data_IF_327249547568
#
_entry.id   IF_327249547568
#
_cell.length_a   1.000
_cell.length_b   1.000
_cell.length_c   1.000
_cell.angle_alpha   90.00
_cell.angle_beta   90.00
_cell.angle_gamma   90.00
#
_symmetry.space_group_name_H-M   'P 1'
#
loop_
_entity.id
_entity.type
_entity.pdbx_description
1 polymer ?
#
# COMPACT_ATOMS: atom_id res chain seq x y z
N UNK A 1 4.07 25.05 4.94
CA UNK A 1 3.66 24.43 3.98
C UNK A 1 2.77 22.94 4.06
N UNK A 2 1.93 22.80 5.64
CA UNK A 2 1.19 21.42 6.12
C UNK A 2 -0.01 21.27 6.22
N UNK A 3 -0.70 22.35 5.97
CA UNK A 3 -2.32 21.99 5.76
C UNK A 3 -2.98 21.73 4.37
N UNK A 4 -3.75 21.04 4.72
CA UNK A 4 -4.85 20.27 3.79
C UNK A 4 -6.20 21.62 3.40
N UNK A 5 -5.78 22.63 2.72
CA UNK A 5 -6.50 23.79 2.35
C UNK A 5 -7.86 23.45 2.02
N UNK A 6 -8.45 22.26 1.86
CA UNK A 6 -9.78 21.91 1.48
C UNK A 6 -9.94 20.00 0.87
N UNK A 7 -11.22 20.16 1.62
CA UNK A 7 -11.76 18.25 1.36
C UNK A 7 -12.85 18.38 0.32
N UNK A 8 -13.25 17.86 -0.63
CA UNK A 8 -14.06 17.93 -1.78
C UNK A 8 -14.95 16.38 -1.64
N UNK A 9 -15.35 16.29 -1.06
CA UNK A 9 -16.05 15.10 -0.93
C UNK A 9 -17.13 14.52 -2.27
N UNK A 10 -17.17 15.20 -2.70
CA UNK A 10 -18.49 15.20 -4.17
C UNK A 10 -17.25 14.12 -5.00
N UNK A 11 -16.50 14.91 -5.22
CA UNK A 11 -15.58 14.19 -6.33
C UNK A 11 -14.34 13.52 -5.61
N UNK A 12 -14.31 13.16 -4.57
CA UNK A 12 -12.98 12.26 -3.23
C UNK A 12 -11.70 13.15 -3.48
N UNK A 13 -11.71 14.20 -3.58
CA UNK A 13 -10.18 15.01 -4.05
C UNK A 13 -9.92 15.82 -2.71
N UNK A 14 -8.77 16.08 -1.80
CA UNK A 14 -8.59 17.00 -1.68
C UNK A 14 -7.05 17.50 -1.60
N UNK A 15 -7.10 19.11 -1.60
CA UNK A 15 -5.80 19.89 -1.95
C UNK A 15 -4.77 20.07 -0.59
N UNK A 16 -3.69 19.86 -0.96
CA UNK A 16 -3.23 19.95 0.36
C UNK A 16 -1.68 20.83 0.11
N UNK A 17 -1.28 21.44 1.12
CA UNK A 17 0.01 21.75 0.94
C UNK A 17 0.81 20.45 1.03
N UNK A 18 2.20 21.05 0.05
CA UNK A 18 3.25 19.28 -0.29
C UNK A 18 4.30 19.26 0.76
N UNK A 19 4.09 20.25 1.56
CA UNK A 19 5.30 19.72 2.73
C UNK A 19 4.57 19.00 3.85
N UNK A 20 3.05 18.65 4.00
CA UNK A 20 2.44 17.71 4.84
C UNK A 20 3.09 16.32 4.99
N UNK A 21 3.33 16.07 5.76
CA UNK A 21 3.82 14.76 6.02
C UNK A 21 2.83 13.43 6.40
N UNK A 22 2.89 12.26 5.61
CA UNK A 22 2.16 11.83 5.25
C UNK A 22 1.54 10.66 6.44
N UNK A 23 1.64 10.58 7.70
CA UNK A 23 1.25 10.46 8.49
C UNK A 23 0.78 11.78 9.20
N UNK A 24 0.72 12.87 9.12
CA UNK A 24 -0.15 14.06 9.56
C UNK A 24 -1.50 13.87 8.56
N UNK A 25 -1.16 13.52 6.95
CA UNK A 25 -2.08 13.96 6.18
C UNK A 25 -3.09 12.78 6.22
N UNK A 26 -2.85 11.76 6.46
CA UNK A 26 -4.09 10.31 7.18
C UNK A 26 -4.44 10.57 8.26
N UNK A 27 -3.94 11.50 9.20
CA UNK A 27 -4.59 11.67 10.49
C UNK A 27 -5.74 12.93 10.34
N UNK A 28 -5.13 14.21 9.55
CA UNK A 28 -6.03 14.80 9.38
C UNK A 28 -7.11 14.35 8.21
N UNK A 29 -6.96 14.04 7.44
CA UNK A 29 -7.93 13.25 6.49
C UNK A 29 -8.94 12.39 7.44
N UNK A 30 -8.20 11.61 8.34
CA UNK A 30 -8.96 10.79 8.91
C UNK A 30 -10.39 11.69 9.49
N UNK A 31 -9.97 13.04 9.99
CA UNK A 31 -11.62 13.71 10.67
C UNK A 31 -12.78 14.07 9.88
N UNK A 32 -11.93 13.96 8.38
CA UNK A 32 -13.30 13.79 7.89
C UNK A 32 -13.89 12.15 7.00
N UNK A 33 -13.67 11.41 7.60
CA UNK A 33 -14.18 10.06 7.03
C UNK A 33 -13.16 9.49 5.97
N UNK A 34 -12.20 10.29 5.79
CA UNK A 34 -11.35 10.08 4.69
C UNK A 34 -9.68 9.53 5.06
N UNK A 35 -9.10 8.87 4.05
CA UNK A 35 -7.67 8.51 3.83
C UNK A 35 -7.26 9.27 2.23
N UNK A 36 -6.16 8.90 1.98
CA UNK A 36 -4.99 8.27 0.73
C UNK A 36 -4.68 6.79 0.46
N UNK A 37 -4.22 6.33 1.58
CA UNK A 37 -4.12 4.95 1.74
C UNK A 37 -2.59 4.79 0.93
N UNK A 38 -1.88 6.05 0.73
CA UNK A 38 -0.28 6.33 0.32
C UNK A 38 0.26 6.05 1.77
N UNK A 39 1.15 4.46 1.54
CA UNK A 39 1.35 4.10 2.89
C UNK A 39 3.01 3.69 1.91
N UNK A 40 3.70 4.29 2.39
CA UNK A 40 5.49 3.96 1.82
C UNK A 40 5.89 4.23 3.65
N UNK A 41 6.80 3.23 3.50
CA UNK A 41 7.54 3.22 4.77
C UNK A 41 8.25 3.38 5.50
N UNK A 42 8.48 4.72 4.58
CA UNK A 42 8.65 6.53 5.30
C UNK A 42 7.59 7.04 5.65
N UNK A 43 6.17 6.91 5.68
CA UNK A 43 4.92 7.55 5.86
C UNK A 43 4.86 8.55 7.05
N UNK A 44 5.97 8.46 7.90
CA UNK A 44 6.30 8.87 9.66
C UNK A 44 7.61 10.56 9.46
N UNK A 45 8.16 10.61 8.14
CA UNK A 45 8.75 11.65 7.48
C UNK A 45 8.92 11.89 6.21
N UNK A 46 8.02 11.25 5.27
CA UNK A 46 8.15 11.90 4.03
C UNK A 46 6.89 13.07 3.59
N UNK A 47 7.35 13.67 2.96
CA UNK A 47 6.01 14.54 2.43
C UNK A 47 5.38 14.45 1.22
N UNK A 48 3.69 15.00 1.16
CA UNK A 48 3.64 14.77 0.20
C UNK A 48 4.53 15.31 -1.57
N UNK A 49 4.98 16.10 -1.50
CA UNK A 49 5.70 16.91 -1.79
C UNK A 49 7.35 16.29 -2.71
N UNK A 50 7.84 15.41 -1.77
CA UNK A 50 8.76 14.70 -1.81
C UNK A 50 8.31 12.95 -2.60
N UNK A 51 6.71 12.64 -2.33
CA UNK A 51 6.14 12.07 -3.31
C UNK A 51 6.10 12.27 -4.90
N UNK A 52 5.62 13.12 -4.94
CA UNK A 52 5.66 13.67 -6.00
C UNK A 52 6.97 13.95 -7.23
N UNK A 53 7.85 14.39 -6.48
CA UNK A 53 9.52 14.32 -6.80
C UNK A 53 10.03 13.16 -7.21
N UNK A 54 9.61 12.02 -6.60
CA UNK A 54 10.42 10.67 -6.53
C UNK A 54 9.93 9.84 -6.86
N UNK A 55 8.52 10.18 -7.54
CA UNK A 55 7.58 8.65 -7.84
C UNK A 55 7.30 7.74 -6.95
N UNK A 56 6.84 8.41 -5.40
CA UNK A 56 6.56 7.00 -4.28
C UNK A 56 5.90 5.74 -4.64
N UNK A 57 5.70 4.89 -4.16
CA UNK A 57 4.63 3.68 -4.10
C UNK A 57 5.00 3.53 -2.83
N UNK A 58 3.58 3.62 -2.51
CA UNK A 58 2.79 2.61 -1.39
C UNK A 58 2.47 0.97 -0.96
N UNK A 59 2.51 1.09 0.06
CA UNK A 59 2.31 -0.59 0.17
C UNK A 59 0.98 -0.85 -0.11
N UNK A 60 0.03 -0.32 0.00
CA UNK A 60 -1.62 0.03 -0.21
C UNK A 60 -2.07 0.04 -1.72
N UNK A 61 -0.75 0.02 -2.92
CA UNK A 61 -1.02 0.53 -3.78
C UNK A 61 -2.23 -0.22 -4.85
N UNK A 62 -2.02 -1.60 -4.67
CA UNK A 62 -3.54 -2.43 -5.53
C UNK A 62 -4.79 -1.58 -5.33
N UNK A 63 -4.95 -0.78 -4.31
CA UNK A 63 -6.35 -0.25 -4.23
C UNK A 63 -6.49 1.74 -4.36
N UNK A 64 -5.11 1.64 -3.97
CA UNK A 64 -5.05 3.21 -3.81
C UNK A 64 -4.62 3.76 -5.42
N UNK A 65 -3.53 2.63 -5.92
CA UNK A 65 -2.36 3.19 -6.80
C UNK A 65 -0.82 3.65 -5.99
N UNK A 66 -0.17 4.08 -7.15
CA UNK A 66 0.76 4.62 -6.96
C UNK A 66 0.87 6.65 -7.08
N UNK A 67 1.53 6.80 -6.68
CA UNK A 67 1.68 8.91 -6.42
C UNK A 67 1.27 9.28 -7.94
N UNK A 68 1.36 8.61 -8.96
CA UNK A 68 0.85 8.68 -10.40
C UNK A 68 -0.46 8.70 -10.55
N UNK A 69 -1.21 7.93 -9.37
CA UNK A 69 -2.50 7.15 -9.89
C UNK A 69 -3.69 8.53 -9.52
N UNK A 70 -2.65 8.91 -8.21
CA UNK A 70 -3.20 9.38 -6.62
C UNK A 70 -3.77 10.81 -7.21
N UNK A 71 -2.21 11.27 -7.86
CA UNK A 71 -2.39 12.75 -7.88
C UNK A 71 -3.56 13.23 -8.85
N UNK A 72 -4.19 14.06 -8.97
CA UNK A 72 -5.25 14.93 -9.57
C UNK A 72 -4.47 16.51 -10.44
N UNK A 73 -3.66 17.24 -9.45
CA UNK A 73 -3.10 18.15 -10.06
C UNK A 73 -2.04 18.68 -8.60
N UNK A 74 -1.17 19.71 -9.76
CA UNK A 74 0.02 19.83 -8.85
C UNK A 74 0.11 21.50 -9.71
N UNK A 75 0.35 22.02 -8.31
CA UNK A 75 1.10 23.31 -8.64
C UNK A 75 2.58 23.53 -7.90
N UNK A 76 3.19 24.05 -9.29
CA UNK A 76 5.00 23.98 -9.19
C UNK A 76 5.23 24.99 -9.17
N UNK A 77 6.45 26.19 -8.61
CA UNK A 77 6.92 27.07 -8.97
C UNK A 77 8.65 26.86 -9.50
N UNK A 78 9.10 27.54 -10.32
CA UNK A 78 10.11 27.28 -11.24
C UNK A 78 10.86 28.94 -11.15
N UNK A 79 12.29 28.86 -11.70
CA UNK A 79 12.77 30.06 -11.82
C UNK A 79 11.87 31.00 -12.89
N UNK A 80 10.99 30.12 -13.73
CA UNK A 80 10.46 30.63 -14.84
C UNK A 80 9.29 31.42 -15.17
N UNK A 81 8.97 30.97 -13.38
CA UNK A 81 7.46 31.04 -13.12
C UNK A 81 6.69 29.39 -12.38
N UNK A 82 5.25 30.30 -12.54
CA UNK A 82 4.45 28.85 -11.83
C UNK A 82 3.82 28.14 -13.10
N UNK A 83 4.05 26.94 -12.54
CA UNK A 83 3.38 25.67 -13.56
C UNK A 83 2.13 25.22 -12.41
N UNK A 84 1.06 25.35 -13.84
CA UNK A 84 -0.05 24.50 -12.99
C UNK A 84 -1.17 24.34 -14.53
N UNK A 85 -2.08 23.59 -14.12
CA UNK A 85 -3.14 23.19 -15.00
C UNK A 85 -4.51 24.11 -15.10
N UNK A 86 -5.25 24.94 -16.35
CA UNK A 86 -6.03 25.77 -15.33
C UNK A 86 -7.56 25.00 -15.05
N UNK A 87 -7.76 23.39 -15.32
CA UNK A 87 -8.72 22.71 -14.85
C UNK A 87 -8.67 21.53 -14.09
N UNK A 88 -9.68 21.05 -13.56
CA UNK A 88 -9.74 20.09 -12.72
C UNK A 88 -10.26 18.79 -13.32
N UNK A 89 -9.71 18.26 -14.27
CA UNK A 89 -10.84 17.18 -14.95
C UNK A 89 -9.94 15.75 -14.67
N UNK A 90 -11.02 14.50 -13.89
CA UNK A 90 -10.33 13.00 -14.29
C UNK A 90 -9.76 12.95 -15.32
N UNK A 91 -9.53 13.23 -16.52
CA UNK A 91 -9.20 13.13 -17.28
C UNK A 91 -8.59 14.04 -18.73
N UNK A 92 -7.78 14.06 -19.24
CA UNK A 92 -7.75 14.95 -20.59
C UNK A 92 -6.63 14.77 -21.33
N UNK A 93 -6.84 15.30 -23.23
CA UNK A 93 -6.17 15.02 -23.84
C UNK A 93 -5.96 16.09 -24.39
N UNK A 94 -4.75 16.73 -24.07
CA UNK A 94 -4.33 18.17 -24.29
C UNK A 94 -2.78 18.31 -24.69
N UNK A 95 -2.52 17.64 -25.43
CA UNK A 95 -1.23 17.25 -25.37
C UNK A 95 -0.23 16.30 -24.74
N UNK A 96 0.86 16.21 -24.92
CA UNK A 96 1.47 15.55 -23.42
C UNK A 96 1.55 16.20 -22.19
N UNK A 97 1.08 14.78 -21.46
CA UNK A 97 0.87 15.36 -19.65
C UNK A 97 1.97 15.92 -18.93
N UNK A 98 1.59 17.20 -18.75
CA UNK A 98 2.84 18.31 -18.11
C UNK A 98 2.73 17.62 -16.60
N UNK A 99 1.92 17.10 -16.13
CA UNK A 99 2.54 16.27 -14.75
C UNK A 99 3.35 15.39 -14.70
N UNK A 100 3.32 14.55 -15.82
CA UNK A 100 4.48 13.37 -15.72
C UNK A 100 6.25 14.29 -15.92
N UNK A 101 5.96 15.64 -16.35
CA UNK A 101 7.33 16.14 -16.17
C UNK A 101 7.71 16.65 -15.03
N UNK A 102 6.85 16.75 -13.96
CA UNK A 102 7.42 16.87 -12.21
C UNK A 102 7.14 16.10 -11.69
N UNK A 103 6.30 15.19 -11.97
CA UNK A 103 6.23 13.61 -10.95
C UNK A 103 7.86 13.30 -11.47
N UNK A 104 8.76 12.76 -10.43
CA UNK A 104 9.88 12.09 -10.30
C UNK A 104 11.34 13.23 -11.05
N UNK A 105 11.30 14.51 -10.93
CA UNK A 105 11.80 15.58 -11.05
C UNK A 105 12.67 15.27 -10.08
N UNK A 106 12.70 15.40 -8.68
CA UNK A 106 13.66 14.96 -7.99
C UNK A 106 14.28 16.54 -7.25
N UNK A 107 13.61 17.01 -7.46
CA UNK A 107 13.55 19.02 -7.18
C UNK A 107 14.30 19.65 -8.19
N UNK A 108 14.59 18.95 -8.91
CA UNK A 108 16.16 19.62 -10.54
C UNK A 108 14.89 20.93 -10.92
N UNK A 109 13.56 20.52 -10.56
CA UNK A 109 13.02 21.92 -11.73
C UNK A 109 12.29 22.89 -10.89
N UNK A 110 12.01 22.54 -9.48
CA UNK A 110 11.45 23.53 -8.69
C UNK A 110 10.94 23.31 -7.74
N UNK A 111 10.07 23.70 -7.28
CA UNK A 111 8.85 23.39 -5.30
C UNK A 111 7.70 23.04 -5.71
N UNK A 112 7.14 21.85 -5.82
CA UNK A 112 6.25 21.37 -6.07
C UNK A 112 5.55 22.75 -4.00
N UNK A 113 4.30 23.02 -4.62
CA UNK A 113 4.12 24.00 -3.42
C UNK A 113 2.39 22.94 -2.96
N UNK A 114 2.02 22.47 -4.18
CA UNK A 114 0.40 22.03 -3.50
C UNK A 114 -0.08 21.11 -4.39
N UNK A 115 -0.55 20.10 -3.93
CA UNK A 115 -1.35 19.03 -4.81
C UNK A 115 -2.69 18.66 -4.40
N UNK A 116 -3.66 17.76 -5.42
CA UNK A 116 -4.77 17.62 -5.35
C UNK A 116 -4.72 16.67 -5.43
N UNK A 117 -4.98 15.27 -4.65
CA UNK A 117 -4.65 14.14 -4.78
C UNK A 117 -6.16 13.44 -4.27
N UNK A 118 -6.18 12.44 -4.82
CA UNK A 118 -7.58 11.67 -4.71
C UNK A 118 -7.67 10.75 -3.07
N UNK A 119 -8.68 11.13 -2.84
CA UNK A 119 -8.99 10.43 -1.30
C UNK A 119 -9.94 9.29 -1.43
N UNK A 120 -9.93 8.24 -0.50
CA UNK A 120 -11.51 7.53 -0.06
C UNK A 120 -11.81 7.25 0.87
N UNK A 121 -13.20 6.72 1.60
CA UNK A 121 -13.44 6.72 2.90
C UNK A 121 -12.42 5.60 3.52
N UNK A 122 -12.61 5.66 4.48
CA UNK A 122 -11.58 4.84 5.61
C UNK A 122 -12.19 3.79 5.34
N UNK A 123 -11.63 2.60 5.66
CA UNK A 123 -12.04 1.14 5.38
C UNK A 123 -12.58 0.57 6.11
N UNK A 124 -13.81 0.28 5.99
CA UNK A 124 -14.86 -0.64 7.47
C UNK A 124 -13.89 -1.79 8.37
N UNK A 125 -13.66 -2.51 7.07
CA UNK A 125 -13.18 -3.47 8.26
C UNK A 125 -11.18 -3.22 6.96
N UNK A 126 -10.33 -3.94 8.14
CA UNK A 126 -9.07 -4.49 7.52
C UNK A 126 -8.66 -5.64 8.44
N UNK A 127 -8.42 -6.54 7.58
CA UNK A 127 -7.75 -8.05 7.72
C UNK A 127 -6.59 -8.16 6.99
N UNK A 128 -5.25 -8.83 8.32
CA UNK A 128 -4.34 -9.55 7.64
C UNK A 128 -4.50 -10.82 7.83
N UNK A 129 -3.33 -11.34 6.93
CA UNK A 129 -3.63 -12.76 6.58
C UNK A 129 -1.80 -13.45 6.28
N UNK A 130 -1.52 -14.93 6.51
CA UNK A 130 -0.39 -15.45 6.37
C UNK A 130 -0.91 -16.43 5.41
N UNK A 131 -0.12 -16.85 4.51
CA UNK A 131 0.18 -18.29 4.33
C UNK A 131 1.57 -18.92 3.68
N UNK A 132 2.08 -20.15 4.44
CA UNK A 132 3.11 -20.18 3.71
C UNK A 132 3.28 -21.21 3.38
N UNK A 133 4.21 -21.30 2.25
CA UNK A 133 4.50 -22.05 1.12
C UNK A 133 5.91 -23.06 0.79
N UNK A 134 5.83 -24.19 0.76
CA UNK A 134 6.74 -25.49 0.42
C UNK A 134 8.46 -24.67 0.33
N UNK A 135 8.26 -23.80 -0.84
CA UNK A 135 9.73 -23.03 -1.21
C UNK A 135 9.20 -21.93 -1.72
N UNK A 136 10.02 -21.14 -2.49
CA UNK A 136 9.74 -19.54 -3.03
C UNK A 136 8.86 -19.71 -4.33
N UNK A 137 9.03 -20.56 -4.69
CA UNK A 137 8.87 -20.40 -6.22
C UNK A 137 7.16 -20.78 -6.42
N UNK A 138 6.35 -21.55 -5.68
CA UNK A 138 5.48 -21.73 -5.32
C UNK A 138 3.88 -20.97 -4.76
N UNK A 139 5.09 -20.23 -4.13
CA UNK A 139 5.00 -18.83 -3.68
C UNK A 139 4.75 -17.70 -4.80
N UNK A 140 5.73 -17.63 -5.65
CA UNK A 140 5.46 -16.61 -6.66
C UNK A 140 4.54 -16.97 -7.61
N UNK A 141 4.52 -18.32 -8.22
CA UNK A 141 3.42 -18.78 -8.80
C UNK A 141 1.89 -18.25 -8.16
N UNK A 142 1.93 -18.48 -6.75
CA UNK A 142 0.30 -18.61 -6.26
C UNK A 142 0.20 -16.42 -6.57
N UNK A 143 1.38 -15.85 -6.40
CA UNK A 143 1.22 -14.45 -6.66
C UNK A 143 0.63 -13.98 -8.19
N UNK A 144 1.38 -14.76 -8.81
CA UNK A 144 1.23 -14.90 -10.06
C UNK A 144 -0.40 -15.27 -10.61
N UNK A 145 -0.77 -15.56 -9.94
CA UNK A 145 -2.35 -16.50 -10.54
C UNK A 145 -3.26 -15.73 -9.90
N UNK A 146 -3.03 -14.78 -8.03
CA UNK A 146 -4.11 -13.86 -7.81
C UNK A 146 -3.80 -12.62 -8.67
N UNK A 147 -2.71 -12.24 -9.28
CA UNK A 147 -3.11 -11.46 -10.32
C UNK A 147 -3.25 -11.43 -11.65
N UNK A 148 -3.12 -12.65 -12.26
CA UNK A 148 -3.93 -13.37 -13.26
C UNK A 148 -5.35 -13.31 -13.05
N UNK A 149 -5.95 -13.44 -11.46
CA UNK A 149 -7.51 -13.33 -12.01
C UNK A 149 -7.89 -11.93 -10.99
N UNK A 150 -7.14 -10.13 -11.06
CA UNK A 150 -7.00 -9.64 -10.86
C UNK A 150 -8.07 -9.09 -9.53
N UNK A 151 -7.42 -10.20 -8.91
CA UNK A 151 -7.62 -10.41 -7.01
C UNK A 151 -6.66 -9.07 -6.64
N UNK A 152 -6.98 -8.43 -5.91
CA UNK A 152 -6.28 -7.04 -5.88
C UNK A 152 -6.43 -6.75 -3.97
N UNK A 153 -5.62 -7.10 -3.42
CA UNK A 153 -6.12 -7.31 -1.69
C UNK A 153 -4.49 -6.01 -1.55
N UNK A 154 -4.95 -5.81 -0.79
CA UNK A 154 -4.54 -4.17 -0.67
C UNK A 154 -2.81 -4.39 -0.74
N UNK A 155 -2.41 -5.37 -0.06
CA UNK A 155 -1.12 -5.75 0.07
C UNK A 155 -0.74 -6.83 0.54
N UNK A 156 0.01 -7.35 -0.82
CA UNK A 156 1.03 -8.93 -0.41
C UNK A 156 1.95 -9.23 -1.18
N UNK A 157 2.82 -9.60 -0.16
CA UNK A 157 4.68 -9.75 0.18
C UNK A 157 4.72 -11.00 0.45
N UNK A 158 5.45 -11.53 -0.91
CA UNK A 158 6.35 -12.66 -0.75
C UNK A 158 7.19 -12.49 -0.19
N UNK A 159 7.43 -13.26 1.24
CA UNK A 159 8.73 -13.15 1.86
C UNK A 159 9.76 -14.30 1.37
N UNK A 160 11.40 -14.22 1.44
CA UNK A 160 11.91 -16.04 1.49
C UNK A 160 12.15 -16.24 3.08
N UNK A 161 12.81 -17.57 2.82
CA UNK A 161 13.20 -18.28 4.12
C UNK A 161 14.03 -17.08 5.31
N UNK A 162 15.01 -16.39 4.65
CA UNK A 162 15.63 -15.95 5.56
C UNK A 162 14.87 -14.39 6.46
N UNK A 163 14.20 -14.25 5.82
CA UNK A 163 13.03 -12.78 6.06
C UNK A 163 12.33 -13.64 7.11
N UNK A 164 11.80 -14.47 6.44
CA UNK A 164 10.46 -15.40 7.36
C UNK A 164 11.22 -16.10 8.84
N UNK A 165 12.96 -16.58 9.03
CA UNK A 165 13.67 -16.40 10.01
C UNK A 165 13.71 -15.66 10.89
N UNK A 166 14.00 -14.38 10.40
CA UNK A 166 14.44 -13.14 10.76
C UNK A 166 12.97 -12.84 11.05
N UNK A 167 12.10 -12.88 11.09
CA UNK A 167 10.61 -12.59 11.45
C UNK A 167 10.39 -13.12 12.71
N UNK A 168 10.52 -14.67 13.01
CA UNK A 168 10.22 -15.65 13.67
C UNK A 168 11.15 -14.97 14.88
N UNK A 169 12.53 -15.21 14.57
CA UNK A 169 13.27 -14.12 15.82
C UNK A 169 12.91 -13.12 16.54
N UNK A 170 12.51 -12.23 15.79
CA UNK A 170 11.74 -11.04 16.46
C UNK A 170 10.31 -11.37 17.55
N UNK A 171 9.92 -12.30 17.50
CA UNK A 171 8.90 -13.13 18.39
C UNK A 171 9.47 -12.31 19.70
N UNK A 172 8.23 -11.93 20.67
CA UNK A 172 8.52 -11.27 21.82
C UNK A 172 8.45 -13.14 22.48
N UNK A 173 9.00 -12.72 23.82
CA UNK A 173 9.23 -13.91 24.43
C UNK A 173 7.53 -14.37 24.98
N UNK A 174 7.27 -15.65 24.49
CA UNK A 174 5.81 -15.83 25.00
C UNK A 174 5.24 -15.30 26.39
N UNK A 175 4.43 -14.62 26.64
CA UNK A 175 4.06 -14.47 28.23
C UNK A 175 3.04 -15.07 28.16
N UNK A 176 2.66 -15.81 27.46
CA UNK A 176 1.48 -16.73 27.47
C UNK A 176 1.20 -18.31 26.93
N UNK A 177 1.35 -19.37 27.76
CA UNK A 177 1.17 -20.76 27.61
C UNK A 177 0.32 -20.97 26.67
N UNK A 178 -0.48 -20.49 26.33
CA UNK A 178 -1.23 -20.80 24.97
C UNK A 178 -0.86 -20.46 24.02
N UNK A 179 -0.45 -19.29 23.87
CA UNK A 179 0.54 -19.03 22.80
C UNK A 179 1.97 -19.67 22.55
N UNK A 180 2.22 -20.62 23.36
CA UNK A 180 3.34 -21.18 23.13
C UNK A 180 2.64 -23.32 22.38
N UNK A 181 1.59 -23.35 23.04
CA UNK A 181 0.96 -24.11 22.48
C UNK A 181 0.37 -24.11 21.04
N UNK A 182 -0.20 -22.94 20.57
CA UNK A 182 -0.61 -22.58 19.47
C UNK A 182 0.82 -22.78 18.09
N UNK A 183 1.72 -22.02 18.74
CA UNK A 183 2.99 -22.15 18.19
C UNK A 183 3.64 -23.62 17.71
N UNK A 184 3.56 -24.49 18.95
CA UNK A 184 3.99 -25.66 18.70
C UNK A 184 2.77 -26.55 17.80
N UNK A 185 1.59 -26.59 17.83
CA UNK A 185 0.91 -26.99 16.69
C UNK A 185 0.48 -26.42 15.24
N UNK A 186 1.05 -25.12 15.00
CA UNK A 186 1.56 -24.48 13.64
C UNK A 186 2.91 -25.26 13.52
N UNK A 187 4.18 -25.39 14.28
CA UNK A 187 5.22 -25.91 13.77
C UNK A 187 4.98 -27.74 13.61
N UNK A 188 4.53 -28.26 14.73
CA UNK A 188 3.95 -29.63 13.91
C UNK A 188 3.40 -29.46 12.57
N UNK A 189 2.35 -28.70 12.83
CA UNK A 189 1.43 -29.06 11.66
C UNK A 189 2.35 -28.67 10.22
N UNK A 190 3.25 -27.94 10.08
CA UNK A 190 3.93 -27.30 8.86
C UNK A 190 4.99 -28.37 8.67
N UNK A 191 5.46 -29.11 9.81
CA UNK A 191 6.85 -29.92 9.70
C UNK A 191 6.31 -31.58 10.03
N UNK A 192 5.25 -31.72 10.18
CA UNK A 192 4.92 -33.27 10.26
C UNK A 192 3.70 -33.53 9.60
N UNK A 193 2.73 -32.77 9.41
CA UNK A 193 1.31 -32.80 8.01
C UNK A 193 1.60 -32.60 6.98
N UNK A 194 2.18 -30.93 6.49
CA UNK A 194 2.90 -30.17 5.45
C UNK A 194 3.64 -31.32 5.03
N UNK A 195 4.98 -31.48 5.96
CA UNK A 195 6.54 -31.90 5.79
C UNK A 195 7.31 -30.97 5.36
N UNK A 196 7.11 -29.55 5.20
CA UNK A 196 7.84 -28.72 4.72
C UNK A 196 9.09 -28.58 5.24
N UNK A 197 10.04 -28.09 4.16
CA UNK A 197 11.58 -27.82 4.62
C UNK A 197 11.68 -26.42 5.34
N UNK A 198 12.05 -26.46 6.59
CA UNK A 198 12.29 -25.50 7.46
C UNK A 198 13.17 -24.30 7.16
N UNK A 199 14.32 -24.59 6.09
CA UNK A 199 15.08 -23.83 5.28
C UNK A 199 14.99 -23.52 4.08
N UNK A 200 13.40 -24.29 3.46
CA UNK A 200 12.71 -23.85 2.24
C UNK A 200 11.23 -22.85 2.28
N UNK A 201 11.01 -23.58 3.27
CA UNK A 201 9.46 -22.70 3.47
C UNK A 201 9.37 -21.35 3.33
N UNK A 202 8.88 -20.79 2.90
CA UNK A 202 8.35 -18.91 3.06
C UNK A 202 7.09 -18.44 3.19
N UNK A 203 6.86 -17.41 3.34
CA UNK A 203 5.43 -16.93 3.47
C UNK A 203 5.11 -15.53 2.75
N UNK A 204 3.81 -15.54 2.33
CA UNK A 204 3.24 -14.85 1.94
C UNK A 204 2.80 -13.93 2.96
N UNK A 205 3.10 -12.48 3.24
CA UNK A 205 1.89 -11.70 4.10
C UNK A 205 0.81 -10.95 3.46
N UNK A 206 -0.56 -11.17 3.84
CA UNK A 206 -1.87 -10.44 2.70
C UNK A 206 -2.13 -9.38 3.98
N UNK A 207 -2.56 -8.08 3.24
CA UNK A 207 -3.46 -6.97 4.08
C UNK A 207 -4.41 -6.76 2.80
N UNK A 208 -6.02 -7.34 3.30
CA UNK A 208 -7.48 -6.91 2.54
C UNK A 208 -7.82 -5.70 3.53
N UNK A 209 -8.47 -4.91 2.53
CA UNK A 209 -8.67 -3.65 2.86
C UNK A 209 -10.27 -3.25 2.28
N UNK A 210 -11.68 -2.91 3.06
CA UNK A 210 -12.95 -2.46 2.43
C UNK A 210 -14.22 -2.74 3.17
N UNK A 211 -15.35 -3.10 2.70
CA UNK A 211 -16.16 -4.08 3.47
C UNK A 211 -16.08 -4.76 3.97
N UNK A 212 -16.54 -5.53 5.32
CA UNK A 212 -16.70 -7.00 5.40
C UNK A 212 -17.18 -8.07 4.73
N UNK A 213 -17.83 -8.05 4.07
CA UNK A 213 -18.16 -9.04 2.94
C UNK A 213 -17.32 -8.91 2.05
N UNK A 214 -16.69 -8.02 1.36
CA UNK A 214 -15.44 -7.63 0.01
C UNK A 214 -14.40 -8.77 0.97
N UNK A 215 -13.80 -8.22 1.75
CA UNK A 215 -12.89 -9.00 2.68
C UNK A 215 -12.70 -10.16 3.13
N UNK A 216 -13.96 -10.80 3.00
CA UNK A 216 -14.32 -12.27 3.58
C UNK A 216 -14.33 -12.70 2.23
N UNK A 217 -14.86 -12.20 1.15
CA UNK A 217 -14.85 -13.09 -0.20
C UNK A 217 -13.42 -12.67 -0.78
N UNK A 218 -12.64 -12.07 -0.76
CA UNK A 218 -11.43 -11.98 -1.36
C UNK A 218 -10.44 -12.79 -0.44
N UNK A 219 -10.64 -12.91 0.86
CA UNK A 219 -9.88 -14.05 1.72
C UNK A 219 -10.18 -15.31 1.25
N UNK A 220 -11.47 -15.64 1.11
CA UNK A 220 -12.03 -16.80 0.86
C UNK A 220 -10.69 -17.53 -0.60
N UNK A 221 -11.21 -16.59 -1.75
CA UNK A 221 -10.80 -16.90 -3.31
C UNK A 221 -9.64 -16.53 -2.58
N UNK A 222 -8.30 -16.31 -1.91
CA UNK A 222 -6.44 -15.96 -2.16
C UNK A 222 -6.45 -17.16 -1.57
N UNK A 223 -6.72 -17.91 -0.39
CA UNK A 223 -6.84 -18.86 -0.09
C UNK A 223 -7.26 -19.96 -0.71
N UNK A 224 -7.97 -19.94 -1.29
CA UNK A 224 -8.34 -21.53 -2.31
C UNK A 224 -7.50 -21.34 -3.61
N UNK A 225 -7.14 -20.13 -3.88
CA UNK A 225 -5.78 -20.30 -4.89
C UNK A 225 -4.66 -20.44 -4.44
N UNK A 226 -4.19 -20.12 -3.25
CA UNK A 226 -3.19 -20.48 -2.39
C UNK A 226 -2.79 -22.17 -2.22
N UNK A 227 -3.99 -22.82 -1.91
CA UNK A 227 -4.18 -24.43 -1.70
C UNK A 227 -4.08 -25.11 -2.67
N UNK A 228 -3.44 -24.20 -3.71
CA UNK A 228 -3.65 -25.44 -5.32
C UNK A 228 -1.87 -25.20 -5.37
N UNK A 229 -0.94 -24.23 -4.12
CA UNK A 229 0.40 -24.41 -4.81
C UNK A 229 1.20 -24.66 -3.33
N UNK A 230 0.23 -25.76 -2.76
CA UNK A 230 0.73 -25.84 -1.46
C UNK A 230 0.32 -25.77 -0.18
#
# INVERSE_FOLDING_TARGET
>A
MNKILWVNKDNSTALVEAGIIGQDLERELAKYGFCTGHEPDSCEFSSLGGWVATRASGMKKNIYGNIEDMVVHIRMVTPQGEIQKNCQVPRISSGPDIHQFILGSEGTLGVVTEVIIRIRPVPQCSKYGSIVFPAFEPGVECLREVVRQQLKPASMRLMDNLQFTFGHALKPEASSVIQSLIDQVKKFYVTQIKGYDVHKMCVVTLLMEGTKEDVENLEKRIYNIASKYG
#
